data_IF_107839473842
#
_entry.id   IF_107839473842
#
_cell.length_a   1.000
_cell.length_b   1.000
_cell.length_c   1.000
_cell.angle_alpha   90.00
_cell.angle_beta   90.00
_cell.angle_gamma   90.00
#
_symmetry.space_group_name_H-M   'P 1'
#
loop_
_entity.id
_entity.type
_entity.pdbx_description
1 polymer ?
#
# COMPACT_ATOMS: atom_id res chain seq x y z
N UNK A 1 5.46 -18.96 -1.33
CA UNK A 1 5.30 -17.31 -1.93
C UNK A 1 4.91 -16.55 -0.80
N UNK A 2 6.11 -15.24 -0.26
CA UNK A 2 5.37 -15.23 1.33
C UNK A 2 4.35 -14.19 1.28
N UNK A 3 3.55 -14.24 2.33
CA UNK A 3 2.34 -14.08 2.41
C UNK A 3 1.95 -12.78 2.61
N UNK A 4 3.06 -12.06 3.51
CA UNK A 4 3.45 -10.68 3.69
C UNK A 4 3.27 -9.76 2.60
N UNK A 5 3.69 -9.97 1.56
CA UNK A 5 4.50 -9.47 -0.32
C UNK A 5 3.09 -9.57 -0.75
N UNK A 6 2.33 -10.49 -0.62
CA UNK A 6 0.92 -10.90 -1.28
C UNK A 6 0.15 -9.82 -0.98
N UNK A 7 -0.03 -9.83 0.64
CA UNK A 7 -0.85 -8.68 1.53
C UNK A 7 -0.34 -7.02 0.82
N UNK A 8 0.93 -7.29 1.13
CA UNK A 8 1.23 -5.50 0.62
C UNK A 8 1.21 -5.48 -0.47
N UNK A 9 1.51 -6.40 -1.82
CA UNK A 9 0.63 -6.12 -3.17
C UNK A 9 -0.57 -5.84 -3.11
N UNK A 10 -1.43 -6.72 -2.58
CA UNK A 10 -2.72 -6.31 -2.73
C UNK A 10 -2.82 -5.06 -1.96
N UNK A 11 -2.53 -4.89 -1.02
CA UNK A 11 -2.97 -3.04 -0.23
C UNK A 11 -2.46 -2.09 -1.16
N UNK A 12 -1.39 -2.16 -1.79
CA UNK A 12 -0.99 -1.36 -2.70
C UNK A 12 -1.75 -0.46 -3.88
N UNK A 13 -2.67 -2.22 -4.39
CA UNK A 13 -3.56 -2.00 -5.67
C UNK A 13 -4.84 -1.54 -5.22
N UNK A 14 -5.11 -2.00 -3.85
CA UNK A 14 -6.64 -0.73 -3.25
C UNK A 14 -6.76 1.06 -3.62
N UNK A 15 -7.92 1.44 -4.13
CA UNK A 15 -7.92 3.00 -4.56
C UNK A 15 -8.44 3.39 -2.92
N UNK A 16 -7.72 3.48 -1.92
CA UNK A 16 -7.83 3.56 -0.81
C UNK A 16 -8.82 5.19 -0.41
N UNK A 17 -8.87 5.94 -1.00
CA UNK A 17 -9.09 7.18 -0.85
C UNK A 17 -10.15 7.84 -2.38
N UNK A 18 -10.67 6.98 -2.40
CA UNK A 18 -11.52 7.15 -4.13
C UNK A 18 -13.01 7.81 -3.15
N UNK A 19 -13.44 8.60 -3.57
CA UNK A 19 -15.06 8.56 -2.37
C UNK A 19 -15.93 7.47 -2.54
N UNK A 20 -15.86 6.48 -3.61
CA UNK A 20 -16.39 5.39 -3.38
C UNK A 20 -16.17 4.50 -2.03
N UNK A 21 -14.78 4.47 -1.48
CA UNK A 21 -14.33 3.76 -0.55
C UNK A 21 -14.46 4.64 0.96
N UNK A 22 -14.30 6.05 0.77
CA UNK A 22 -14.55 6.87 1.71
C UNK A 22 -16.05 6.81 2.37
N UNK A 23 -17.14 6.57 0.95
CA UNK A 23 -18.74 6.68 1.32
C UNK A 23 -18.42 4.94 1.76
N UNK A 24 -18.17 4.27 1.51
CA UNK A 24 -18.31 2.92 2.04
C UNK A 24 -17.73 3.01 3.77
N UNK A 25 -17.18 4.25 4.49
CA UNK A 25 -16.63 3.70 5.44
C UNK A 25 -17.39 5.38 6.39
N UNK A 26 -18.32 6.11 5.49
CA UNK A 26 -19.42 6.94 6.43
C UNK A 26 -18.34 8.07 6.39
N UNK A 27 -17.61 8.42 5.47
CA UNK A 27 -16.43 9.78 5.25
C UNK A 27 -17.32 10.25 4.38
N UNK A 28 -16.92 11.86 4.04
CA UNK A 28 -17.50 12.24 3.42
C UNK A 28 -16.27 12.66 2.20
N UNK A 29 -15.61 12.33 0.92
CA UNK A 29 -14.83 12.65 -0.14
C UNK A 29 -14.08 13.85 0.91
N UNK A 30 -12.99 13.94 0.96
CA UNK A 30 -11.84 15.12 0.79
C UNK A 30 -11.46 15.19 -0.30
N UNK A 31 -11.45 16.85 -0.53
CA UNK A 31 -10.30 17.47 -1.68
C UNK A 31 -9.44 16.65 -1.91
N UNK A 32 -9.62 16.42 -3.82
CA UNK A 32 -8.83 15.50 -4.29
C UNK A 32 -7.35 15.31 -4.69
N UNK A 33 -6.91 16.50 -3.79
CA UNK A 33 -5.41 16.45 -3.88
C UNK A 33 -4.89 15.97 -2.59
N UNK A 34 -5.79 16.70 -1.58
CA UNK A 34 -4.90 15.71 -0.52
C UNK A 34 -5.28 13.83 -0.66
N UNK A 35 -6.88 13.97 -1.03
CA UNK A 35 -6.80 11.96 -1.28
C UNK A 35 -5.51 10.97 -1.99
N UNK A 36 -5.63 12.56 -3.48
CA UNK A 36 -4.14 12.02 -4.20
C UNK A 36 -2.76 11.89 -3.60
N UNK A 37 -2.42 12.60 -2.38
CA UNK A 37 -1.61 12.95 -1.98
C UNK A 37 -1.24 11.79 -0.86
N UNK A 38 -1.92 11.44 0.24
CA UNK A 38 -2.32 10.23 0.71
C UNK A 38 -2.19 8.67 -0.17
N UNK A 39 -3.32 8.87 -0.95
CA UNK A 39 -2.76 7.55 -1.57
C UNK A 39 -1.55 7.14 -2.00
N UNK A 40 -0.59 8.34 -2.86
CA UNK A 40 0.66 8.30 -3.21
C UNK A 40 1.65 7.94 -1.61
N UNK A 41 1.66 8.40 -0.42
CA UNK A 41 2.15 8.23 0.68
C UNK A 41 2.27 7.02 1.51
N UNK A 42 0.98 6.91 0.99
CA UNK A 42 0.31 5.29 1.86
C UNK A 42 1.29 4.07 0.43
N UNK A 43 1.18 4.09 -1.02
CA UNK A 43 1.78 3.42 -1.56
C UNK A 43 3.47 3.16 -1.61
N UNK A 44 3.58 4.74 -1.37
CA UNK A 44 5.04 4.55 -1.41
C UNK A 44 5.75 3.77 -0.07
N UNK A 45 5.21 3.72 0.82
CA UNK A 45 5.07 2.66 2.50
C UNK A 45 5.54 1.40 2.14
N UNK A 46 4.31 1.24 1.53
CA UNK A 46 3.80 -0.43 0.72
C UNK A 46 5.05 -0.58 0.52
N UNK A 47 5.79 0.03 -0.81
CA UNK A 47 6.57 0.09 -1.76
C UNK A 47 8.35 -0.24 -1.13
N UNK A 48 8.22 0.73 -0.12
CA UNK A 48 9.60 0.46 0.65
C UNK A 48 9.07 -0.73 1.75
N UNK A 49 8.31 -1.24 2.04
CA UNK A 49 8.33 -2.54 3.08
C UNK A 49 8.25 -3.88 2.09
N UNK A 50 7.78 -3.46 0.76
CA UNK A 50 8.16 -4.64 -0.27
C UNK A 50 9.63 -5.37 -0.49
N UNK A 51 10.24 -3.79 -0.56
CA UNK A 51 11.51 -4.14 -0.79
C UNK A 51 12.75 -4.29 0.07
N UNK A 52 12.51 -4.21 1.45
CA UNK A 52 13.13 -4.75 2.54
C UNK A 52 12.78 -6.03 3.05
N UNK A 53 11.61 -6.43 2.76
CA UNK A 53 11.18 -7.82 2.66
C UNK A 53 11.82 -8.43 1.51
N UNK A 54 11.47 -8.31 0.37
CA UNK A 54 12.89 -8.87 -0.59
C UNK A 54 13.93 -8.78 -0.89
N UNK A 55 14.26 -7.60 -0.52
CA UNK A 55 16.20 -7.72 0.28
C UNK A 55 16.68 -8.61 1.22
N UNK A 56 15.74 -8.61 2.35
CA UNK A 56 15.73 -9.63 3.40
C UNK A 56 15.56 -11.02 3.11
N UNK A 57 14.85 -11.54 2.02
CA UNK A 57 14.64 -13.20 1.21
C UNK A 57 15.88 -13.67 0.75
N UNK A 58 16.64 -12.45 0.34
CA UNK A 58 17.69 -12.30 -0.74
C UNK A 58 18.77 -12.89 0.06
N UNK A 59 18.95 -12.16 1.02
CA UNK A 59 20.38 -12.16 1.79
C UNK A 59 20.27 -13.73 3.06
N UNK A 60 18.92 -14.15 3.14
CA UNK A 60 18.87 -15.54 3.96
C UNK A 60 19.69 -16.46 2.97
N UNK A 61 19.67 -16.58 1.60
CA UNK A 61 20.02 -17.69 0.91
C UNK A 61 21.33 -17.65 0.34
N UNK A 62 22.50 -16.84 0.78
CA UNK A 62 23.50 -16.83 0.99
C UNK A 62 24.21 -17.51 2.44
N UNK A 63 23.98 -19.10 2.20
CA UNK A 63 25.02 -19.57 3.31
C UNK A 63 25.43 -21.18 2.33
#
# INVERSE_FOLDING_TARGET
MNEILEKLSRFKKKDKFSDSELDKRGLNPSDVELCSKMEGLFNDCADSLILLRAIKTSAQIKI
#
